data_IF_647906900625
#
_entry.id   IF_647906900625
#
_cell.length_a   1.000
_cell.length_b   1.000
_cell.length_c   1.000
_cell.angle_alpha   90.00
_cell.angle_beta   90.00
_cell.angle_gamma   90.00
#
_symmetry.space_group_name_H-M   'P 1'
#
loop_
_entity.id
_entity.type
_entity.pdbx_description
1 polymer ?
#
# COMPACT_ATOMS: atom_id res chain seq x y z
N UNK A 1 -60.39 18.50 -7.08
CA UNK A 1 -59.78 17.56 -6.35
C UNK A 1 -60.77 16.95 -5.31
N UNK A 2 -60.80 15.50 -5.27
CA UNK A 2 -61.44 14.80 -4.43
C UNK A 2 -60.76 14.21 -3.05
N UNK A 3 -60.76 14.87 -2.07
CA UNK A 3 -60.28 14.23 -0.64
C UNK A 3 -60.63 12.59 -0.15
N UNK A 4 -59.68 12.08 -0.82
CA UNK A 4 -59.66 10.50 -0.43
C UNK A 4 -59.96 10.38 0.87
N UNK A 5 -60.87 10.25 2.01
CA UNK A 5 -60.68 9.62 3.42
C UNK A 5 -60.41 8.79 3.58
N UNK A 6 -59.21 9.08 4.35
CA UNK A 6 -58.16 7.46 4.65
C UNK A 6 -59.00 6.90 5.96
N UNK A 7 -58.87 5.56 5.37
CA UNK A 7 -60.15 4.96 6.36
C UNK A 7 -58.93 4.49 7.33
N UNK A 8 -59.43 3.87 8.55
CA UNK A 8 -58.99 3.96 9.56
C UNK A 8 -57.89 2.03 9.40
N UNK A 9 -58.34 1.48 8.61
CA UNK A 9 -57.24 0.19 8.04
C UNK A 9 -56.02 0.93 7.73
N UNK A 10 -56.77 1.74 6.75
CA UNK A 10 -55.05 2.29 5.72
C UNK A 10 -54.00 2.92 6.61
N UNK A 11 -54.75 3.24 7.60
CA UNK A 11 -54.03 4.15 9.09
C UNK A 11 -53.03 3.07 9.55
N UNK A 12 -54.06 2.06 10.32
CA UNK A 12 -53.13 0.88 10.81
C UNK A 12 -52.12 0.08 9.76
N UNK A 13 -53.05 0.14 8.80
CA UNK A 13 -51.14 -0.49 7.37
C UNK A 13 -49.96 0.30 7.56
N UNK A 14 -50.20 1.57 7.35
CA UNK A 14 -49.54 2.29 7.11
C UNK A 14 -48.48 2.72 8.23
N UNK A 15 -48.99 2.37 9.20
CA UNK A 15 -48.74 2.50 10.59
C UNK A 15 -47.34 1.00 10.92
N UNK A 16 -48.02 0.19 10.49
CA UNK A 16 -47.28 -0.74 10.90
C UNK A 16 -46.36 -1.19 9.83
N UNK A 17 -46.33 -1.11 8.77
CA UNK A 17 -45.47 -1.19 7.75
C UNK A 17 -44.47 -0.05 8.19
N UNK A 18 -44.53 1.53 8.28
CA UNK A 18 -43.32 2.35 9.53
C UNK A 18 -42.32 2.01 10.15
N UNK A 19 -43.24 1.03 10.77
CA UNK A 19 -42.37 0.07 12.33
C UNK A 19 -41.89 -0.81 11.96
N UNK A 20 -42.67 -1.46 10.91
CA UNK A 20 -42.26 -2.46 10.37
C UNK A 20 -40.44 -2.24 9.50
N UNK A 21 -40.46 -1.10 9.15
CA UNK A 21 -39.30 -1.13 8.32
C UNK A 21 -38.43 -0.11 9.49
N UNK A 22 -38.47 0.64 10.45
CA UNK A 22 -37.86 0.57 11.39
C UNK A 22 -37.44 -0.15 12.12
N UNK A 23 -37.71 -1.32 12.40
CA UNK A 23 -37.07 -2.63 13.01
C UNK A 23 -36.43 -2.99 12.19
N UNK A 24 -37.06 -3.43 10.85
CA UNK A 24 -35.61 -3.95 9.78
C UNK A 24 -34.55 -3.24 9.71
N UNK A 25 -34.59 -2.17 9.72
CA UNK A 25 -33.31 -0.88 9.40
C UNK A 25 -32.93 -1.16 10.68
N UNK A 26 -33.30 -1.26 11.86
CA UNK A 26 -32.74 -1.23 13.18
C UNK A 26 -31.55 -2.53 13.22
N UNK A 27 -32.25 -4.17 12.78
CA UNK A 27 -31.46 -5.26 13.13
C UNK A 27 -30.50 -5.23 11.71
N UNK A 28 -30.87 -4.81 10.32
CA UNK A 28 -29.96 -5.00 9.19
C UNK A 28 -28.40 -3.82 9.69
N UNK A 29 -28.68 -3.02 10.32
CA UNK A 29 -27.76 -1.50 10.05
C UNK A 29 -26.38 -1.90 11.38
N UNK A 30 -26.44 -2.69 12.10
CA UNK A 30 -25.70 -3.22 13.24
C UNK A 30 -24.82 -4.52 12.51
N UNK A 31 -25.78 -5.55 11.40
CA UNK A 31 -24.95 -6.72 10.81
C UNK A 31 -23.89 -5.58 9.35
N UNK A 32 -24.34 -4.82 8.97
CA UNK A 32 -23.69 -3.99 7.85
C UNK A 32 -22.25 -3.36 8.86
N UNK A 33 -22.59 -2.66 9.70
CA UNK A 33 -21.54 -2.08 10.83
C UNK A 33 -20.76 -2.80 11.26
N UNK A 34 -20.74 -3.95 11.44
CA UNK A 34 -19.63 -5.22 11.79
C UNK A 34 -18.94 -5.26 10.76
N UNK A 35 -19.21 -4.82 9.56
CA UNK A 35 -18.41 -5.01 8.23
C UNK A 35 -16.85 -4.35 8.20
N UNK A 36 -17.34 -3.21 9.58
CA UNK A 36 -16.14 -2.15 9.13
C UNK A 36 -15.11 -2.70 9.91
N UNK A 37 -14.01 -2.19 9.58
CA UNK A 37 -12.70 -2.23 10.22
C UNK A 37 -12.94 -1.68 11.55
N UNK A 38 -12.56 -2.69 12.36
CA UNK A 38 -12.62 -2.49 14.11
C UNK A 38 -11.30 -1.13 14.17
N UNK A 39 -11.15 -0.52 15.61
CA UNK A 39 -10.12 0.45 15.73
C UNK A 39 -8.90 -0.01 15.92
N UNK A 40 -8.34 -1.52 16.15
CA UNK A 40 -7.51 -2.02 16.48
C UNK A 40 -6.70 -1.99 14.62
N UNK A 41 -7.47 -2.17 13.57
CA UNK A 41 -6.86 -2.32 12.63
C UNK A 41 -6.82 -0.96 11.97
N UNK A 42 -7.69 -0.05 12.45
CA UNK A 42 -7.25 1.33 11.79
C UNK A 42 -6.01 1.46 12.40
N UNK A 43 -5.93 1.59 13.67
CA UNK A 43 -4.54 2.19 14.39
C UNK A 43 -3.34 1.17 14.02
N UNK A 44 -3.34 0.04 13.11
CA UNK A 44 -2.46 -0.38 12.23
C UNK A 44 -1.96 -0.07 11.10
N UNK A 45 -3.52 1.09 10.59
CA UNK A 45 -3.40 1.55 9.53
C UNK A 45 -2.13 2.33 8.70
N UNK A 46 -1.20 3.15 9.57
CA UNK A 46 0.05 3.60 9.55
C UNK A 46 0.85 3.08 10.07
N UNK A 47 2.09 3.37 10.19
CA UNK A 47 3.45 3.07 11.09
C UNK A 47 4.35 4.49 10.56
N UNK A 48 4.60 4.85 11.75
CA UNK A 48 5.93 6.09 11.34
C UNK A 48 7.30 4.99 11.87
N UNK A 49 8.80 5.20 11.19
CA UNK A 49 9.94 5.16 11.45
C UNK A 49 10.94 6.24 11.46
N UNK A 50 11.56 6.01 12.01
CA UNK A 50 12.44 6.95 12.62
C UNK A 50 14.00 6.20 11.30
N UNK A 51 14.43 7.38 10.81
CA UNK A 51 15.24 6.70 9.67
C UNK A 51 16.46 7.80 9.80
N UNK A 52 16.64 8.85 11.00
CA UNK A 52 17.36 9.70 10.97
C UNK A 52 19.13 9.01 11.28
N UNK A 53 19.46 7.83 12.12
CA UNK A 53 20.38 7.16 12.27
C UNK A 53 20.52 6.34 11.02
N UNK A 54 19.81 6.13 9.54
CA UNK A 54 20.14 5.22 9.11
C UNK A 54 21.37 5.97 7.78
N UNK A 55 22.39 5.48 7.75
CA UNK A 55 23.32 5.37 7.17
C UNK A 55 23.16 5.11 5.48
N UNK A 56 23.94 6.15 4.66
CA UNK A 56 24.03 5.91 3.45
C UNK A 56 24.28 4.58 2.57
N UNK A 57 23.66 4.24 1.28
CA UNK A 57 23.94 2.73 1.48
C UNK A 57 23.24 1.50 2.15
N UNK A 58 22.57 1.66 3.51
CA UNK A 58 21.47 1.27 4.26
C UNK A 58 20.25 0.90 4.34
N UNK A 59 19.96 -0.02 4.35
CA UNK A 59 18.25 -0.51 4.21
C UNK A 59 18.23 -1.10 5.94
N UNK A 60 16.28 -0.69 5.95
CA UNK A 60 16.10 -1.36 7.21
C UNK A 60 14.69 -1.53 6.61
N UNK A 61 14.20 -3.09 7.57
CA UNK A 61 13.21 -3.51 6.97
C UNK A 61 11.89 -3.22 8.30
N UNK A 62 10.80 -2.64 7.65
CA UNK A 62 9.90 -2.35 9.26
C UNK A 62 8.72 -3.12 8.37
N UNK A 63 7.44 -3.88 9.21
CA UNK A 63 6.57 -5.08 9.21
C UNK A 63 5.26 -3.62 9.23
N UNK A 64 4.50 -3.33 7.95
CA UNK A 64 3.02 -2.44 7.52
C UNK A 64 2.29 -3.89 6.84
N UNK A 65 0.83 -3.59 7.54
CA UNK A 65 0.21 -4.41 7.44
C UNK A 65 0.41 -6.17 7.27
N UNK A 66 1.40 -6.46 7.98
CA UNK A 66 1.96 -7.58 7.77
C UNK A 66 3.09 -8.03 6.51
N UNK A 67 3.01 -6.78 5.74
CA UNK A 67 4.29 -7.24 4.54
C UNK A 67 5.16 -6.63 5.36
N UNK A 68 6.57 -7.19 4.81
CA UNK A 68 7.68 -6.08 4.80
C UNK A 68 7.90 -4.82 4.08
N UNK A 69 8.11 -3.80 4.34
CA UNK A 69 8.56 -2.90 4.01
C UNK A 69 10.69 -2.16 3.83
N UNK A 70 10.40 -2.14 2.98
CA UNK A 70 12.23 -1.43 2.93
C UNK A 70 12.31 -0.37 2.36
N UNK A 71 13.31 0.41 3.41
CA UNK A 71 13.36 1.89 3.71
C UNK A 71 14.97 1.43 3.19
N UNK A 72 15.17 2.22 2.11
CA UNK A 72 17.18 2.22 1.68
C UNK A 72 17.32 4.17 1.71
N UNK A 73 18.35 4.26 2.19
CA UNK A 73 19.06 5.56 1.64
C UNK A 73 19.64 5.80 1.02
N UNK A 74 19.94 5.42 -0.22
CA UNK A 74 20.64 5.42 -1.29
C UNK A 74 21.64 6.62 -1.10
N UNK A 75 22.20 5.71 -2.18
CA UNK A 75 24.05 6.66 -2.24
C UNK A 75 23.47 7.33 -3.95
N UNK A 76 24.75 8.27 -4.07
CA UNK A 76 24.61 9.66 -4.89
C UNK A 76 24.91 8.45 -6.53
N UNK A 77 25.10 7.25 -6.59
CA UNK A 77 25.76 6.51 -7.24
C UNK A 77 24.64 5.41 -7.31
N UNK A 78 23.93 5.27 -6.41
CA UNK A 78 22.67 4.19 -6.56
C UNK A 78 21.56 4.86 -7.39
N UNK A 79 21.58 6.38 -7.44
CA UNK A 79 20.22 7.15 -7.79
C UNK A 79 20.62 7.74 -9.25
N UNK A 80 22.00 7.66 -9.49
CA UNK A 80 22.54 7.77 -10.95
C UNK A 80 22.06 6.59 -11.74
N UNK A 81 22.72 5.56 -11.11
CA UNK A 81 22.09 4.13 -11.75
C UNK A 81 20.43 4.36 -12.11
N UNK A 82 19.68 4.36 -11.16
CA UNK A 82 18.51 4.30 -11.52
C UNK A 82 17.88 5.78 -12.26
N UNK A 83 18.47 6.46 -12.72
CA UNK A 83 18.06 7.66 -13.70
C UNK A 83 18.95 7.05 -15.01
N UNK A 84 19.92 6.45 -15.00
CA UNK A 84 20.36 6.27 -16.42
C UNK A 84 20.05 4.90 -17.16
N UNK A 85 19.08 4.51 -16.55
CA UNK A 85 18.48 3.11 -17.02
C UNK A 85 17.14 3.48 -18.40
N UNK A 86 17.45 3.61 -19.38
CA UNK A 86 16.34 3.59 -20.21
C UNK A 86 14.87 3.02 -20.05
N UNK A 87 14.05 3.60 -20.65
CA UNK A 87 12.79 2.92 -20.16
C UNK A 87 12.45 2.04 -20.70
N UNK A 88 12.81 2.25 -22.14
CA UNK A 88 12.61 1.32 -23.00
C UNK A 88 13.33 -0.43 -22.70
N UNK A 89 14.33 -0.58 -21.76
CA UNK A 89 15.05 -1.64 -21.38
C UNK A 89 14.28 -2.03 -20.14
N UNK A 90 12.92 -1.41 -19.42
CA UNK A 90 12.38 -1.80 -18.31
C UNK A 90 10.97 -2.71 -18.67
N UNK A 91 11.01 -3.44 -18.33
CA UNK A 91 9.88 -4.82 -18.35
C UNK A 91 8.41 -4.02 -17.64
N UNK A 92 8.50 -3.03 -17.10
CA UNK A 92 7.15 -2.32 -16.13
C UNK A 92 8.31 -0.43 -15.96
N UNK A 93 7.88 -0.05 -17.07
CA UNK A 93 8.31 1.04 -17.46
C UNK A 93 7.77 2.48 -16.61
N UNK A 94 8.65 2.53 -15.70
CA UNK A 94 8.62 3.49 -14.49
C UNK A 94 9.49 4.61 -14.41
N UNK A 95 9.79 5.88 -14.09
CA UNK A 95 10.69 6.17 -13.80
C UNK A 95 10.94 6.44 -12.39
N UNK A 96 12.48 6.76 -11.64
CA UNK A 96 12.90 6.44 -10.74
C UNK A 96 12.01 7.56 -9.94
N UNK A 97 11.86 9.15 -10.39
CA UNK A 97 11.68 10.23 -9.77
C UNK A 97 9.60 9.97 -9.22
N UNK A 98 9.33 8.87 -10.26
CA UNK A 98 8.32 8.99 -9.59
C UNK A 98 7.82 7.75 -8.50
N UNK A 99 8.59 6.75 -8.58
CA UNK A 99 9.23 5.80 -7.01
C UNK A 99 9.82 6.33 -5.58
N UNK A 100 10.50 7.44 -6.25
CA UNK A 100 11.23 8.08 -4.45
C UNK A 100 10.90 9.16 -4.75
N UNK A 101 10.04 9.94 -3.23
CA UNK A 101 9.20 11.24 -3.55
C UNK A 101 10.68 12.42 -3.22
N UNK A 102 11.62 11.74 -2.36
CA UNK A 102 12.97 12.21 -2.26
C UNK A 102 14.32 11.12 -2.72
N UNK A 103 15.04 11.35 -4.53
CA UNK A 103 15.94 10.92 -4.47
C UNK A 103 16.89 10.13 -3.55
N UNK A 104 17.05 10.86 -2.17
CA UNK A 104 17.37 9.63 -1.08
C UNK A 104 17.12 8.79 -0.59
N UNK A 105 15.74 8.94 -0.48
CA UNK A 105 15.03 8.01 0.20
C UNK A 105 14.25 6.99 -0.76
N UNK A 106 14.33 5.81 -0.80
CA UNK A 106 13.28 4.57 -1.77
C UNK A 106 12.60 3.87 -0.41
N UNK A 107 11.15 3.70 -1.10
CA UNK A 107 10.41 3.42 0.88
C UNK A 107 9.96 2.83 -0.57
N UNK A 108 9.38 1.27 -0.37
CA UNK A 108 8.82 0.07 -1.21
C UNK A 108 8.36 -1.53 -0.02
N UNK A 109 7.47 -1.82 -0.56
CA UNK A 109 7.16 -3.49 -0.24
C UNK A 109 8.32 -4.12 -0.92
N UNK A 110 8.94 -4.96 0.33
CA UNK A 110 9.98 -5.92 0.17
C UNK A 110 9.32 -7.39 -0.23
N UNK A 111 8.76 -7.61 -1.12
CA UNK A 111 8.09 -7.93 -1.75
C UNK A 111 7.85 -8.81 -3.46
N UNK A 112 8.71 -9.68 -3.65
CA UNK A 112 8.77 -9.88 -4.93
C UNK A 112 7.54 -10.17 -5.34
N UNK A 113 6.75 -9.24 -6.85
CA UNK A 113 5.88 -9.48 -7.73
C UNK A 113 5.34 -10.76 -8.52
N UNK A 114 6.46 -11.70 -8.26
CA UNK A 114 5.88 -12.89 -9.03
C UNK A 114 5.14 -13.88 -7.69
N UNK A 115 5.85 -14.09 -6.73
CA UNK A 115 5.14 -15.05 -5.93
C UNK A 115 5.10 -14.59 -4.49
N UNK A 116 5.62 -13.47 -4.13
CA UNK A 116 5.68 -12.60 -2.78
C UNK A 116 6.79 -12.98 -1.84
N UNK A 117 7.53 -13.72 -2.50
CA UNK A 117 8.63 -13.83 -1.32
C UNK A 117 9.34 -12.32 -1.27
N UNK A 118 10.27 -12.42 -0.21
CA UNK A 118 11.05 -11.29 0.01
C UNK A 118 12.43 -11.29 -0.70
N UNK A 119 12.68 -10.34 -1.21
CA UNK A 119 13.86 -10.12 -2.05
C UNK A 119 14.70 -9.97 -0.62
N UNK A 120 16.42 -10.24 -1.13
CA UNK A 120 17.72 -10.25 -0.85
C UNK A 120 18.36 -8.44 -1.59
N UNK A 121 18.26 -7.79 -0.32
CA UNK A 121 19.07 -6.28 -0.77
C UNK A 121 20.68 -6.67 -0.77
N UNK A 122 20.99 -5.67 -2.03
CA UNK A 122 22.25 -5.65 -2.21
C UNK A 122 22.87 -6.95 -3.60
N UNK A 123 21.88 -7.82 -3.79
CA UNK A 123 22.24 -8.89 -4.32
C UNK A 123 21.43 -8.74 -5.99
N UNK A 124 21.84 -9.89 -6.98
CA UNK A 124 21.68 -9.61 -8.54
C UNK A 124 22.61 -8.96 -9.40
N UNK A 125 22.22 -8.96 -10.36
CA UNK A 125 22.86 -8.56 -11.75
C UNK A 125 22.88 -7.20 -12.05
N UNK A 126 22.34 -6.40 -11.16
CA UNK A 126 21.52 -4.66 -11.05
C UNK A 126 21.91 -3.79 -10.10
N UNK A 127 22.89 -4.33 -9.34
CA UNK A 127 22.99 -3.86 -7.59
C UNK A 127 21.50 -3.28 -6.74
N UNK A 128 20.79 -4.03 -6.84
CA UNK A 128 19.38 -3.80 -6.29
C UNK A 128 19.06 -5.05 -5.39
N UNK A 129 17.76 -5.63 -5.77
CA UNK A 129 17.26 -6.57 -4.91
C UNK A 129 17.27 -7.79 -6.16
N UNK A 130 17.83 -8.78 -5.38
CA UNK A 130 17.45 -10.49 -6.06
C UNK A 130 16.51 -11.05 -5.81
N UNK A 131 15.77 -12.07 -5.94
CA UNK A 131 14.89 -12.77 -4.98
C UNK A 131 15.52 -13.99 -5.73
N UNK A 132 16.05 -14.96 -4.68
CA UNK A 132 16.57 -15.88 -5.21
C UNK A 132 15.36 -17.29 -5.10
N UNK A 133 14.38 -17.44 -4.97
CA UNK A 133 13.05 -18.08 -4.90
C UNK A 133 12.52 -18.41 -6.39
N UNK A 134 13.12 -17.68 -7.50
CA UNK A 134 12.57 -18.38 -8.72
C UNK A 134 13.72 -17.44 -10.42
N UNK A 135 14.62 -16.24 -9.37
CA UNK A 135 15.72 -15.29 -10.26
C UNK A 135 14.85 -14.65 -10.32
N UNK A 136 14.53 -13.56 -10.03
CA UNK A 136 13.87 -12.15 -10.52
C UNK A 136 14.92 -10.94 -9.85
N UNK A 137 15.37 -10.17 -10.82
CA UNK A 137 16.21 -9.39 -10.07
C UNK A 137 15.94 -7.87 -10.38
N UNK A 138 16.15 -6.95 -9.62
CA UNK A 138 15.09 -5.37 -9.45
C UNK A 138 16.61 -4.80 -9.37
N UNK A 139 16.57 -3.40 -10.11
CA UNK A 139 17.72 -2.44 -10.29
C UNK A 139 17.46 -2.12 -8.81
N UNK A 140 18.36 -0.29 -8.53
CA UNK A 140 18.70 0.31 -6.91
C UNK A 140 17.12 1.31 -7.10
N UNK A 141 16.21 1.34 -7.82
CA UNK A 141 14.89 1.59 -8.05
C UNK A 141 14.00 0.88 -7.65
N UNK A 142 14.09 -0.45 -7.06
CA UNK A 142 13.10 -2.03 -6.99
C UNK A 142 12.43 -1.65 -8.33
N UNK A 143 12.84 -1.43 -9.91
CA UNK A 143 12.18 -2.37 -10.98
C UNK A 143 13.04 -3.28 -11.13
N UNK A 144 12.04 -4.26 -12.15
CA UNK A 144 12.27 -5.27 -12.52
C UNK A 144 13.11 -5.03 -13.49
N UNK A 145 14.20 -6.16 -13.76
CA UNK A 145 14.73 -6.10 -15.41
C UNK A 145 15.24 -7.75 -15.61
N UNK A 146 15.20 -8.79 -14.64
CA UNK A 146 15.51 -9.86 -15.35
C UNK A 146 14.27 -10.96 -14.23
N UNK A 147 13.96 -12.27 -14.75
CA UNK A 147 13.13 -12.97 -14.36
C UNK A 147 11.59 -12.86 -14.45
N UNK A 148 10.91 -13.90 -13.67
CA UNK A 148 9.44 -13.82 -13.86
C UNK A 148 8.56 -13.09 -13.22
N UNK A 149 9.09 -12.21 -12.19
CA UNK A 149 8.28 -11.07 -11.94
C UNK A 149 7.88 -9.77 -12.85
N UNK A 150 6.26 -9.87 -12.66
CA UNK A 150 5.66 -9.21 -13.78
C UNK A 150 5.74 -7.53 -13.41
N UNK A 151 6.01 -7.37 -12.66
CA UNK A 151 6.06 -5.75 -12.69
C UNK A 151 6.99 -5.27 -11.42
N UNK A 152 7.49 -4.07 -10.87
CA UNK A 152 8.06 -3.52 -9.95
C UNK A 152 7.92 -3.49 -8.87
N UNK A 153 8.50 -3.34 -7.63
CA UNK A 153 8.09 -3.80 -6.32
C UNK A 153 7.26 -2.54 -6.47
N UNK A 154 6.29 -2.82 -5.59
CA UNK A 154 5.36 -1.68 -4.84
C UNK A 154 5.87 -0.81 -4.07
N UNK A 155 5.45 0.72 -4.12
CA UNK A 155 5.80 1.81 -3.85
C UNK A 155 4.10 1.72 -3.10
N UNK A 156 4.63 1.67 -1.39
CA UNK A 156 3.20 2.09 -0.62
C UNK A 156 2.88 3.97 -0.74
N UNK A 157 1.69 4.05 -0.25
CA UNK A 157 1.64 5.20 0.30
C UNK A 157 2.47 5.48 2.06
N UNK A 158 3.60 6.90 1.55
CA UNK A 158 4.57 7.01 2.62
C UNK A 158 4.84 8.78 2.80
N UNK A 159 4.74 9.65 3.73
CA UNK A 159 5.36 11.02 3.87
C UNK A 159 6.10 11.05 4.91
N UNK A 160 7.18 12.24 4.66
CA UNK A 160 8.08 12.47 5.32
C UNK A 160 6.89 13.47 6.50
N UNK A 161 7.24 13.33 7.67
CA UNK A 161 6.65 13.78 8.91
C UNK A 161 7.62 14.81 9.42
N UNK A 162 8.74 14.59 9.11
CA UNK A 162 9.72 15.57 9.08
C UNK A 162 11.16 15.20 9.01
N UNK A 163 12.42 15.66 8.80
CA UNK A 163 13.56 15.37 8.08
C UNK A 163 13.71 13.95 8.89
N UNK A 164 13.43 13.53 9.59
CA UNK A 164 14.23 11.85 10.83
C UNK A 164 13.04 10.91 10.52
N UNK A 165 11.74 11.45 9.87
CA UNK A 165 10.55 10.51 10.27
C UNK A 165 9.91 10.06 8.91
N UNK A 166 9.73 9.29 8.81
CA UNK A 166 8.23 8.39 7.56
C UNK A 166 7.33 7.64 7.92
N UNK A 167 5.95 8.55 7.90
CA UNK A 167 5.01 7.77 7.69
C UNK A 167 4.55 7.04 6.88
N UNK A 168 4.17 5.76 6.96
CA UNK A 168 3.85 4.53 5.81
C UNK A 168 2.10 4.37 6.06
N UNK A 169 1.91 4.59 5.39
CA UNK A 169 -0.06 4.30 5.47
C UNK A 169 -0.86 5.49 5.60
#
# INVERSE_FOLDING_TARGET
MSEKKTKRRDFLFTATYAVGAVGVGATIWPMIDQMNPDASVKALASTEVDVGSLARGKTITVLWRGKPVFIRRRTDEEIQDAKSVKMEDLKDPEKDEDRAKDPEWLVMLGVCTHLGCVPLNDKGDYNGWFCPCHGSHYDTSGRIRKGPAPTNMEVPKYEFVNANTIRIG
#
